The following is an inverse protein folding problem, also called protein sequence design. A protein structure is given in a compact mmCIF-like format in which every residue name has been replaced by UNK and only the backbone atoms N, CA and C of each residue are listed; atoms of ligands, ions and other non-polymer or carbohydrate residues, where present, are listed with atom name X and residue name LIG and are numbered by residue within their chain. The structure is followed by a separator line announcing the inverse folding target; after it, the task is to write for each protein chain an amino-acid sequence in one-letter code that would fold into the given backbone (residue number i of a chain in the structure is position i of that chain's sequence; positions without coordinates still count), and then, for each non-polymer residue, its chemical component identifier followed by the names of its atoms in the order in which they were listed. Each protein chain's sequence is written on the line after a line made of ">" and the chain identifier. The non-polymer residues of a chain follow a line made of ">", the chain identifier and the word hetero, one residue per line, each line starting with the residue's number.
data_IF_835251438234
#
_entry.id   IF_835251438234
#
_cell.length_a   1.000
_cell.length_b   1.000
_cell.length_c   1.000
_cell.angle_alpha   90.00
_cell.angle_beta   90.00
_cell.angle_gamma   90.00
#
_symmetry.space_group_name_H-M   'P 1'
#
loop_
_entity.id
_entity.type
_entity.pdbx_description
1 polymer ?
#
# COMPACT_ATOMS: atom_id res chain seq x y z
N UNK A 1 -29.32 -2.36 15.73
CA UNK A 1 -28.46 -1.70 16.05
C UNK A 1 -27.22 -2.59 16.17
N UNK A 2 -26.85 -3.74 16.54
CA UNK A 2 -25.42 -4.52 16.18
C UNK A 2 -24.26 -4.56 15.01
N UNK A 3 -25.39 -4.77 13.71
CA UNK A 3 -25.09 -5.34 12.68
C UNK A 3 -24.42 -3.71 11.73
N UNK A 4 -24.82 -2.61 12.18
CA UNK A 4 -24.12 -1.17 11.77
C UNK A 4 -22.67 -0.85 12.51
N UNK A 5 -22.43 -1.46 13.19
CA UNK A 5 -21.14 -1.45 14.06
C UNK A 5 -20.01 -2.67 14.05
N UNK A 6 -20.33 -4.04 13.22
CA UNK A 6 -19.45 -4.67 12.67
C UNK A 6 -19.41 -3.89 11.39
N UNK A 7 -20.41 -4.03 10.60
CA UNK A 7 -19.96 -3.14 9.01
C UNK A 7 -19.12 -1.75 8.71
N UNK A 8 -19.75 -0.81 10.46
CA UNK A 8 -18.06 0.14 10.81
C UNK A 8 -16.95 -0.09 10.48
N UNK A 9 -16.69 -1.26 11.35
CA UNK A 9 -15.35 -1.81 12.33
C UNK A 9 -14.56 -2.78 10.80
N UNK A 10 -15.93 -3.10 9.55
CA UNK A 10 -15.04 -3.75 8.54
C UNK A 10 -14.02 -2.63 7.43
N UNK A 11 -15.12 -1.70 7.40
CA UNK A 11 -14.94 -0.44 6.68
C UNK A 11 -13.71 0.58 7.70
N UNK A 12 -13.92 0.60 8.56
CA UNK A 12 -12.38 1.25 8.99
C UNK A 12 -11.17 0.16 8.67
N UNK A 13 -11.11 -1.25 8.68
CA UNK A 13 -10.22 -1.96 8.38
C UNK A 13 -9.58 -1.87 6.84
N UNK A 14 -10.75 -1.56 6.12
CA UNK A 14 -10.59 -1.79 4.71
C UNK A 14 -9.78 0.15 4.21
N UNK A 15 -10.65 0.89 5.40
CA UNK A 15 -9.98 2.72 4.97
C UNK A 15 -8.15 2.71 5.01
N UNK A 16 -8.36 1.50 6.45
CA UNK A 16 -6.52 2.01 6.56
C UNK A 16 -5.70 1.40 5.43
N UNK A 17 -6.27 0.91 4.22
CA UNK A 17 -5.55 0.25 2.90
C UNK A 17 -5.51 1.25 1.98
N UNK A 18 -4.63 2.30 1.97
CA UNK A 18 -4.64 3.03 1.03
C UNK A 18 -3.04 2.22 0.55
N UNK A 19 -3.10 1.55 -0.56
CA UNK A 19 -1.96 1.00 -0.94
C UNK A 19 -1.10 2.12 -1.95
N UNK A 20 -0.09 2.86 -0.91
CA UNK A 20 0.90 3.75 -1.90
C UNK A 20 2.08 2.76 -3.11
N UNK A 21 2.07 3.23 -3.98
CA UNK A 21 3.07 3.08 -5.06
C UNK A 21 4.23 3.54 -5.69
N UNK A 22 5.45 3.44 -5.28
CA UNK A 22 6.42 4.27 -5.61
C UNK A 22 6.81 3.74 -6.56
N UNK A 23 7.56 4.07 -7.85
CA UNK A 23 8.41 3.80 -8.52
C UNK A 23 10.12 4.79 -9.03
N UNK A 24 10.85 4.23 -8.51
CA UNK A 24 12.30 4.97 -8.33
C UNK A 24 12.67 5.04 -10.11
N UNK A 25 12.81 5.74 -10.86
CA UNK A 25 13.29 5.55 -12.36
C UNK A 25 14.47 6.71 -12.08
N UNK A 26 15.88 6.16 -12.27
CA UNK A 26 17.58 6.61 -12.68
C UNK A 26 17.33 6.30 -13.72
N UNK A 27 17.92 7.21 -14.72
CA UNK A 27 18.10 7.09 -16.29
C UNK A 27 19.95 7.10 -16.49
N UNK A 28 20.05 6.17 -16.13
CA UNK A 28 21.86 5.98 -16.83
C UNK A 28 22.08 6.02 -18.30
N UNK A 29 23.36 6.41 -18.66
CA UNK A 29 23.83 6.01 -19.92
C UNK A 29 24.23 4.47 -20.55
N UNK A 30 24.12 3.61 -19.50
CA UNK A 30 23.94 2.31 -19.90
C UNK A 30 22.26 2.08 -19.88
N UNK A 31 21.46 2.49 -19.53
CA UNK A 31 20.23 2.56 -19.82
C UNK A 31 19.06 3.14 -18.58
N UNK A 32 17.58 2.89 -18.44
CA UNK A 32 17.05 3.39 -17.55
C UNK A 32 16.86 2.04 -16.79
N UNK A 33 17.16 2.14 -15.33
CA UNK A 33 17.22 1.45 -14.45
C UNK A 33 15.38 1.55 -13.53
N UNK A 34 14.66 0.73 -12.90
CA UNK A 34 13.42 1.35 -12.33
C UNK A 34 13.26 0.00 -11.19
N UNK A 35 13.38 0.95 -10.21
CA UNK A 35 13.64 0.06 -8.97
C UNK A 35 11.73 0.61 -8.28
N UNK A 36 10.73 -0.59 -8.52
CA UNK A 36 9.74 0.07 -8.27
C UNK A 36 9.17 -0.84 -6.39
N UNK A 37 8.60 -0.11 -5.43
CA UNK A 37 8.06 -0.76 -4.38
C UNK A 37 6.64 -0.21 -4.33
N UNK A 38 5.97 -1.13 -3.10
CA UNK A 38 4.34 -1.20 -2.95
C UNK A 38 4.72 -0.95 -1.63
N UNK A 39 4.61 -0.18 -1.00
CA UNK A 39 3.82 -0.21 0.57
C UNK A 39 2.12 0.49 0.62
N UNK A 40 1.76 -1.32 1.27
CA UNK A 40 0.29 -1.30 1.83
C UNK A 40 0.07 -1.31 3.46
N UNK A 41 -0.83 -0.99 3.83
CA UNK A 41 -1.26 -0.77 5.29
C UNK A 41 -2.36 -1.84 5.36
N UNK A 42 -2.44 -3.14 6.10
CA UNK A 42 -3.20 -3.81 5.71
C UNK A 42 -3.62 -3.53 8.14
N UNK A 43 -4.76 -3.77 8.47
CA UNK A 43 -4.93 -3.58 10.09
C UNK A 43 -3.90 -2.78 10.69
N UNK A 44 -3.20 -1.50 10.24
CA UNK A 44 -1.83 -0.93 11.12
C UNK A 44 -0.78 -1.22 10.66
N UNK A 45 -0.73 -2.77 10.00
CA UNK A 45 0.70 -3.02 9.61
C UNK A 45 0.98 -2.72 8.15
N UNK A 46 1.90 -2.36 8.22
CA UNK A 46 2.90 -1.48 7.16
C UNK A 46 3.50 -2.93 6.32
N UNK A 47 3.26 -2.89 5.23
CA UNK A 47 3.68 -4.47 4.22
C UNK A 47 4.63 -3.44 3.33
N UNK A 48 5.55 -3.28 3.24
CA UNK A 48 6.50 -3.00 2.07
C UNK A 48 7.24 -4.35 1.06
N UNK A 49 7.24 -3.97 -0.32
CA UNK A 49 7.28 -5.36 -1.04
C UNK A 49 8.42 -4.24 -2.01
N UNK A 50 9.91 -4.45 -2.06
CA UNK A 50 10.40 -4.37 -3.01
C UNK A 50 11.20 -5.32 -3.43
N UNK A 51 11.02 -4.95 -4.95
CA UNK A 51 11.60 -6.57 -5.96
C UNK A 51 13.01 -6.26 -6.50
#
# INVERSE_FOLDING_TARGET
>A
MKATVAALVLLFLASCSQPRAHAHVRVTPDGPRVAPSVSTSILGIGLTVTR
#
